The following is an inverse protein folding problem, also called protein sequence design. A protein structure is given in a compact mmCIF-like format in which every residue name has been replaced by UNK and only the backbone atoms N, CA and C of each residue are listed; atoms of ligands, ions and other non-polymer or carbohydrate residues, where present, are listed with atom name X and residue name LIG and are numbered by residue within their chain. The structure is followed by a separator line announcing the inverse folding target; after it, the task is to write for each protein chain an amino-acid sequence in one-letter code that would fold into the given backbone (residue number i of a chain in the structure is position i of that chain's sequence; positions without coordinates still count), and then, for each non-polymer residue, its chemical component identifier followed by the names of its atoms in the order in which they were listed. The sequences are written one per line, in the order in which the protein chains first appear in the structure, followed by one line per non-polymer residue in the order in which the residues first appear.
data_IF_578823393014
#
_entry.id   IF_578823393014
#
_cell.length_a   1.000
_cell.length_b   1.000
_cell.length_c   1.000
_cell.angle_alpha   90.00
_cell.angle_beta   90.00
_cell.angle_gamma   90.00
#
_symmetry.space_group_name_H-M   'P 1'
#
loop_
_entity.id
_entity.type
_entity.pdbx_description
1 polymer ?
#
# COMPACT_ATOMS: atom_id res chain seq x y z
N UNK A 1 -21.28 12.81 40.21
CA UNK A 1 -20.93 14.34 40.51
C UNK A 1 -21.73 14.98 38.96
N UNK A 2 -22.31 16.53 39.45
CA UNK A 2 -23.30 16.75 38.79
C UNK A 2 -22.95 17.19 36.78
N UNK A 3 -23.09 16.97 35.93
CA UNK A 3 -22.56 16.87 34.54
C UNK A 3 -23.20 18.55 34.02
N UNK A 4 -22.06 19.38 34.42
CA UNK A 4 -22.48 20.79 34.16
C UNK A 4 -22.98 21.53 32.48
N UNK A 5 -22.97 20.74 31.73
CA UNK A 5 -23.62 20.70 30.44
C UNK A 5 -24.33 19.98 30.15
N UNK A 6 -24.95 19.18 31.00
CA UNK A 6 -26.41 18.35 30.68
C UNK A 6 -27.16 18.62 31.66
N UNK A 7 -28.40 19.11 31.11
CA UNK A 7 -29.62 19.79 31.12
C UNK A 7 -30.84 19.08 31.19
N UNK A 8 -30.81 17.37 30.45
CA UNK A 8 -31.89 16.35 30.96
C UNK A 8 -31.13 15.12 30.47
N UNK A 9 -31.39 14.01 31.43
CA UNK A 9 -30.87 12.70 31.03
C UNK A 9 -31.92 11.88 30.80
N UNK A 10 -32.70 11.34 29.58
CA UNK A 10 -33.76 10.50 29.02
C UNK A 10 -33.68 9.09 28.90
N UNK A 11 -33.96 7.65 29.37
CA UNK A 11 -33.49 6.61 28.83
C UNK A 11 -34.92 6.24 27.96
N UNK A 12 -34.28 5.66 26.57
CA UNK A 12 -35.22 5.70 25.87
C UNK A 12 -34.85 4.22 25.18
N UNK A 13 -36.06 3.74 24.78
CA UNK A 13 -36.51 2.48 24.32
C UNK A 13 -35.48 1.46 25.15
N UNK A 14 -35.09 0.30 24.52
CA UNK A 14 -34.28 -0.70 25.15
C UNK A 14 -32.50 -0.50 25.64
N UNK A 15 -32.38 0.23 26.43
CA UNK A 15 -30.86 0.61 27.26
C UNK A 15 -30.45 1.66 26.03
N UNK A 16 -31.07 2.82 25.89
CA UNK A 16 -30.65 4.00 25.54
C UNK A 16 -30.60 4.89 26.34
N UNK A 17 -29.56 5.76 26.23
CA UNK A 17 -29.52 6.84 27.42
C UNK A 17 -29.65 8.67 26.46
N UNK A 18 -30.33 9.18 26.22
CA UNK A 18 -30.55 10.70 25.66
C UNK A 18 -29.70 11.52 26.72
N UNK A 19 -29.01 12.31 26.21
CA UNK A 19 -28.48 13.45 27.15
C UNK A 19 -28.85 14.62 26.26
N UNK A 20 -29.33 15.83 26.96
CA UNK A 20 -29.56 17.02 26.37
C UNK A 20 -28.59 18.08 26.86
N UNK A 21 -27.61 18.42 25.63
CA UNK A 21 -27.01 19.15 26.63
C UNK A 21 -27.46 21.08 26.17
N UNK A 22 -26.56 21.38 26.83
CA UNK A 22 -26.93 23.01 26.76
C UNK A 22 -26.66 23.56 25.77
N UNK A 23 -26.89 24.83 25.13
CA UNK A 23 -26.58 25.05 23.65
C UNK A 23 -25.54 25.61 23.66
N UNK A 24 -25.27 26.77 24.79
CA UNK A 24 -23.46 27.32 24.50
C UNK A 24 -22.42 26.20 24.85
N UNK A 25 -22.48 25.14 25.10
CA UNK A 25 -21.40 23.93 24.63
C UNK A 25 -20.82 24.16 23.17
N UNK A 26 -21.68 24.47 22.26
CA UNK A 26 -20.80 24.71 21.12
C UNK A 26 -19.86 26.36 20.52
N UNK A 27 -20.46 27.11 21.41
CA UNK A 27 -19.43 28.12 21.72
C UNK A 27 -18.06 27.82 22.19
N UNK A 28 -18.15 27.21 23.30
CA UNK A 28 -16.81 26.30 23.75
C UNK A 28 -15.98 25.22 22.72
N UNK A 29 -16.53 24.94 22.47
CA UNK A 29 -15.82 23.74 21.25
C UNK A 29 -15.07 25.19 20.44
N UNK A 30 -15.77 25.64 19.79
CA UNK A 30 -14.87 27.34 19.08
C UNK A 30 -13.84 27.76 19.72
N UNK A 31 -14.12 28.13 20.67
CA UNK A 31 -13.20 28.90 21.30
C UNK A 31 -11.72 28.11 21.53
N UNK A 32 -12.26 26.76 21.54
CA UNK A 32 -10.99 25.60 21.41
C UNK A 32 -10.93 25.63 20.51
N UNK A 33 -11.54 25.38 19.30
CA UNK A 33 -11.03 25.24 18.00
C UNK A 33 -10.11 26.57 17.51
N UNK A 34 -10.69 27.44 17.82
CA UNK A 34 -9.68 29.05 17.50
C UNK A 34 -8.19 28.86 18.57
N UNK A 35 -8.43 28.58 19.82
CA UNK A 35 -7.40 28.08 20.52
C UNK A 35 -5.78 27.30 20.37
N UNK A 36 -6.42 26.35 19.98
CA UNK A 36 -5.70 25.24 19.67
C UNK A 36 -5.44 25.17 17.72
N UNK A 37 -6.25 25.69 16.90
CA UNK A 37 -5.80 25.98 15.65
C UNK A 37 -5.54 24.74 14.96
N UNK A 38 -4.32 24.61 14.51
CA UNK A 38 -3.72 23.58 13.61
C UNK A 38 -3.55 22.13 14.58
N UNK A 39 -3.62 22.29 15.91
CA UNK A 39 -3.60 21.06 16.91
C UNK A 39 -4.76 20.56 17.62
N UNK A 40 -5.55 21.34 17.07
CA UNK A 40 -7.31 20.67 17.28
C UNK A 40 -7.63 19.23 16.78
N UNK A 41 -8.14 18.49 18.16
CA UNK A 41 -8.37 17.16 17.86
C UNK A 41 -6.99 15.76 18.02
N UNK A 42 -5.59 16.80 18.09
CA UNK A 42 -4.21 16.36 18.72
C UNK A 42 -4.67 15.82 20.15
N UNK A 43 -3.50 14.37 19.93
CA UNK A 43 -3.30 13.96 21.96
C UNK A 43 -2.14 13.32 21.95
N UNK A 44 -1.86 12.99 23.27
CA UNK A 44 -0.38 12.74 23.36
C UNK A 44 -0.88 11.29 23.85
N UNK A 45 -2.00 10.42 23.90
CA UNK A 45 -2.04 9.19 24.06
C UNK A 45 -1.18 7.99 23.66
N UNK A 46 -0.55 8.63 22.54
CA UNK A 46 0.28 7.41 21.54
C UNK A 46 1.71 7.34 22.20
N UNK A 47 2.78 7.84 21.55
CA UNK A 47 4.02 7.29 22.64
C UNK A 47 5.43 6.67 21.98
N UNK A 48 4.21 5.66 21.16
CA UNK A 48 5.31 4.72 20.22
C UNK A 48 5.63 5.11 19.10
N UNK A 49 6.73 4.45 18.45
CA UNK A 49 6.94 4.22 17.31
C UNK A 49 6.56 3.25 16.37
N UNK A 50 5.48 3.84 15.28
CA UNK A 50 5.27 3.18 14.50
C UNK A 50 5.21 2.90 13.15
N UNK A 51 5.53 1.56 12.63
CA UNK A 51 6.18 1.78 11.15
C UNK A 51 4.50 1.32 10.20
N UNK A 52 4.05 2.31 9.10
CA UNK A 52 3.44 1.19 8.87
C UNK A 52 3.46 1.49 7.10
N UNK A 53 3.67 -0.20 6.77
CA UNK A 53 3.94 -0.26 5.46
C UNK A 53 2.76 -0.52 4.71
N UNK A 54 2.54 0.12 3.38
CA UNK A 54 1.49 0.24 2.65
C UNK A 54 1.74 0.58 1.03
N UNK A 55 0.65 0.40 0.54
CA UNK A 55 0.65 0.25 -1.13
C UNK A 55 1.80 -0.84 -1.70
N UNK A 56 3.00 -1.24 -1.49
CA UNK A 56 3.96 -1.86 -1.68
C UNK A 56 3.99 -3.07 -2.65
N UNK A 57 3.21 -2.31 -4.11
CA UNK A 57 3.02 -2.50 -5.50
C UNK A 57 4.09 -3.35 -6.50
N UNK A 58 4.11 -4.55 -6.56
CA UNK A 58 5.62 -4.99 -7.62
C UNK A 58 5.58 -3.81 -8.52
N UNK A 59 6.91 -3.80 -8.62
CA UNK A 59 7.57 -2.45 -9.94
C UNK A 59 7.83 -3.48 -10.88
N UNK A 60 6.11 -3.97 -11.49
CA UNK A 60 6.26 -4.12 -12.74
C UNK A 60 5.00 -3.43 -13.66
N UNK A 61 4.37 -2.87 -12.95
CA UNK A 61 3.31 -2.06 -13.55
C UNK A 61 2.93 -0.85 -13.11
N UNK A 62 1.92 0.18 -13.37
CA UNK A 62 1.75 1.37 -12.27
C UNK A 62 0.98 1.35 -11.26
N UNK A 63 0.86 2.21 -10.22
CA UNK A 63 -0.05 2.36 -9.39
C UNK A 63 -1.84 2.02 -9.80
N UNK A 64 -2.21 0.97 -9.40
CA UNK A 64 -3.67 0.71 -9.84
C UNK A 64 -4.74 1.05 -9.12
N UNK A 65 -5.77 1.70 -9.36
CA UNK A 65 -6.56 2.20 -8.52
C UNK A 65 -6.81 1.40 -7.23
N UNK A 66 -6.68 -0.52 -7.20
CA UNK A 66 -7.02 -0.92 -6.13
C UNK A 66 -5.67 -0.21 -5.41
N UNK A 67 -4.46 -0.31 -5.59
CA UNK A 67 -3.39 0.15 -4.78
C UNK A 67 -3.69 1.99 -3.98
N UNK A 68 -4.33 2.48 -5.07
CA UNK A 68 -4.81 4.26 -4.79
C UNK A 68 -5.97 3.63 -3.36
N UNK A 69 -6.66 2.91 -3.29
CA UNK A 69 -7.44 2.60 -1.94
C UNK A 69 -6.04 2.17 -0.65
N UNK A 70 -5.05 1.43 -1.24
CA UNK A 70 -4.51 1.04 -0.42
C UNK A 70 -3.72 2.66 0.57
N UNK A 71 -3.11 3.47 -0.82
CA UNK A 71 -3.08 4.83 -0.59
C UNK A 71 -3.27 5.67 0.65
N UNK A 72 -4.75 5.94 -0.12
CA UNK A 72 -5.33 6.61 0.74
C UNK A 72 -5.65 6.12 2.42
N UNK A 73 -5.61 4.70 2.80
CA UNK A 73 -6.13 4.33 3.94
C UNK A 73 -4.61 4.47 4.85
N UNK A 74 -3.59 3.64 4.13
CA UNK A 74 -2.37 4.12 4.71
C UNK A 74 -1.75 5.49 5.26
N UNK A 75 -1.77 6.29 4.24
CA UNK A 75 -1.65 7.68 4.58
C UNK A 75 -2.45 8.02 5.67
N UNK A 76 -3.58 7.99 5.33
CA UNK A 76 -4.46 8.75 6.70
C UNK A 76 -4.40 8.40 7.94
N UNK A 77 -4.20 6.54 8.03
CA UNK A 77 -4.25 5.66 9.34
C UNK A 77 -2.45 6.39 9.86
N UNK A 78 -1.65 6.60 8.88
CA UNK A 78 -0.40 7.12 9.04
C UNK A 78 -0.88 8.46 9.87
N UNK A 79 -1.41 9.79 9.08
CA UNK A 79 -1.78 11.06 9.72
C UNK A 79 -2.64 10.51 11.26
N UNK A 80 -3.97 9.92 11.35
CA UNK A 80 -4.66 9.88 12.78
C UNK A 80 -3.54 9.21 13.99
N UNK A 81 -2.21 8.25 13.55
CA UNK A 81 -1.57 7.84 14.65
C UNK A 81 -1.01 8.90 15.20
N UNK A 82 0.05 9.94 13.53
CA UNK A 82 0.89 10.48 14.41
C UNK A 82 -0.32 12.44 15.36
N UNK A 83 -1.77 12.20 14.44
CA UNK A 83 -2.25 13.50 15.74
C UNK A 83 -2.75 12.72 17.00
N UNK A 84 -2.51 11.58 16.94
CA UNK A 84 -2.25 10.90 18.57
C UNK A 84 -1.57 11.01 19.03
N UNK A 85 -0.14 11.52 18.40
CA UNK A 85 1.45 11.52 19.62
C UNK A 85 2.00 10.44 19.48
N UNK A 86 1.31 9.18 18.08
CA UNK A 86 2.60 8.58 18.07
C UNK A 86 3.72 9.12 16.95
N UNK A 87 5.30 8.71 17.07
CA UNK A 87 6.02 8.79 16.11
C UNK A 87 5.95 7.93 14.94
N UNK A 88 5.12 8.03 13.76
CA UNK A 88 4.99 7.38 12.63
C UNK A 88 5.90 7.21 11.64
N UNK A 89 6.34 6.58 10.80
CA UNK A 89 6.92 6.50 9.59
C UNK A 89 6.24 5.49 8.55
N UNK A 90 6.35 5.98 7.18
CA UNK A 90 5.57 5.24 6.23
C UNK A 90 6.34 4.38 5.41
N UNK A 91 6.12 3.35 5.45
CA UNK A 91 7.26 2.80 4.05
C UNK A 91 6.90 2.35 3.09
N UNK A 92 6.92 2.05 2.64
CA UNK A 92 6.89 1.04 1.25
C UNK A 92 7.76 -0.11 0.61
N UNK A 93 7.38 -1.10 0.66
CA UNK A 93 8.00 -2.44 0.49
C UNK A 93 7.92 -2.72 -0.84
N UNK A 94 9.70 -2.61 -1.60
CA UNK A 94 9.70 -2.83 -3.13
C UNK A 94 10.17 -4.25 -3.34
N UNK A 95 9.21 -5.21 -3.78
CA UNK A 95 9.50 -6.35 -4.25
C UNK A 95 10.36 -6.67 -5.56
N UNK A 96 11.56 -6.57 -5.24
CA UNK A 96 12.80 -6.23 -6.19
C UNK A 96 14.23 -7.50 -5.94
N UNK A 97 13.38 -8.81 -5.23
CA UNK A 97 13.91 -10.25 -5.27
C UNK A 97 14.34 -10.57 -6.60
N UNK A 98 16.01 -10.98 -6.64
CA UNK A 98 16.73 -11.38 -7.51
C UNK A 98 16.01 -12.20 -8.83
N UNK A 99 15.24 -13.30 -8.12
CA UNK A 99 14.84 -14.09 -8.69
C UNK A 99 13.21 -13.96 -9.21
N UNK A 100 12.73 -13.24 -9.60
CA UNK A 100 11.52 -12.50 -9.76
C UNK A 100 11.23 -12.57 -10.86
N UNK A 101 10.59 -14.30 -11.37
CA UNK A 101 10.00 -14.37 -13.02
C UNK A 101 9.51 -13.04 -13.71
N UNK A 102 8.31 -12.60 -12.40
CA UNK A 102 7.72 -11.22 -13.14
C UNK A 102 8.60 -10.08 -13.62
N UNK A 103 9.39 -9.72 -12.61
CA UNK A 103 10.75 -8.77 -12.95
C UNK A 103 11.18 -8.86 -14.33
N UNK A 104 11.79 -10.64 -14.38
CA UNK A 104 12.80 -10.82 -15.93
C UNK A 104 11.69 -10.81 -17.10
N UNK A 105 10.11 -11.28 -16.98
CA UNK A 105 9.25 -10.91 -18.25
C UNK A 105 9.06 -9.43 -18.15
N UNK A 106 9.12 -8.38 -17.21
CA UNK A 106 8.91 -7.27 -17.37
C UNK A 106 9.63 -6.46 -18.17
N UNK A 107 11.87 -7.06 -17.52
CA UNK A 107 12.46 -6.70 -18.59
C UNK A 107 12.40 -6.79 -20.18
N UNK A 108 11.76 -7.98 -20.26
CA UNK A 108 11.90 -8.42 -21.45
C UNK A 108 11.29 -8.08 -22.35
N UNK A 109 9.85 -7.69 -21.71
CA UNK A 109 8.92 -6.81 -22.29
C UNK A 109 9.41 -5.28 -22.31
N UNK A 110 9.90 -4.53 -21.74
CA UNK A 110 10.61 -3.16 -21.96
C UNK A 110 11.60 -3.33 -23.38
N UNK A 111 12.42 -4.71 -23.30
CA UNK A 111 13.55 -4.54 -24.61
C UNK A 111 12.26 -4.65 -25.63
N UNK A 112 11.63 -5.54 -25.81
CA UNK A 112 10.94 -5.75 -26.65
C UNK A 112 9.77 -4.40 -27.25
N UNK A 113 9.95 -3.66 -26.46
CA UNK A 113 9.35 -2.17 -26.90
C UNK A 113 10.32 -1.22 -26.92
N UNK A 114 11.50 -1.40 -26.20
CA UNK A 114 12.64 -0.70 -26.93
C UNK A 114 12.84 -0.97 -28.28
N UNK A 115 13.19 -1.94 -28.86
CA UNK A 115 13.85 -2.24 -30.05
C UNK A 115 12.31 -2.00 -31.58
N UNK A 116 10.91 -1.99 -31.20
CA UNK A 116 9.86 -1.69 -31.60
C UNK A 116 10.24 0.07 -31.86
N UNK A 117 10.04 0.83 -31.05
CA UNK A 117 10.70 1.71 -31.13
C UNK A 117 12.03 2.58 -31.82
N UNK A 118 13.04 1.33 -32.20
CA UNK A 118 13.90 1.79 -33.52
C UNK A 118 13.24 0.70 -34.54
N UNK A 119 12.33 0.38 -35.15
CA UNK A 119 11.72 0.13 -36.34
C UNK A 119 11.77 -1.42 -36.22
N UNK A 120 12.39 -2.59 -35.15
CA UNK A 120 11.77 -3.74 -35.25
C UNK A 120 10.55 -4.77 -35.29
N UNK A 121 10.45 -5.60 -35.50
CA UNK A 121 9.31 -6.37 -35.66
C UNK A 121 9.45 -7.25 -34.90
N UNK A 122 9.98 -7.17 -33.45
CA UNK A 122 9.37 -7.94 -32.45
C UNK A 122 8.22 -8.01 -31.62
N UNK A 123 7.93 -9.08 -31.50
CA UNK A 123 6.26 -9.25 -30.86
C UNK A 123 6.01 -9.42 -29.34
N UNK A 124 5.43 -9.09 -28.74
CA UNK A 124 5.29 -9.30 -27.32
C UNK A 124 4.88 -10.40 -27.32
N UNK A 125 5.54 -11.36 -26.61
CA UNK A 125 5.01 -12.74 -26.22
C UNK A 125 4.15 -13.22 -25.12
N UNK A 126 3.44 -14.15 -24.92
CA UNK A 126 2.19 -14.21 -24.12
C UNK A 126 2.09 -14.30 -22.41
N UNK A 127 3.84 -14.16 -21.94
CA UNK A 127 4.64 -14.39 -20.61
C UNK A 127 4.54 -12.45 -20.56
N UNK A 128 4.90 -11.79 -21.54
CA UNK A 128 5.21 -10.59 -21.59
C UNK A 128 3.96 -9.36 -20.83
N UNK A 129 4.10 -8.28 -20.87
CA UNK A 129 3.22 -7.17 -20.24
C UNK A 129 3.25 -5.97 -21.85
N UNK A 130 1.41 -5.95 -22.24
CA UNK A 130 1.62 -5.41 -23.08
C UNK A 130 0.47 -4.10 -22.98
N UNK A 131 1.09 -3.79 -21.96
CA UNK A 131 0.70 -2.05 -21.19
C UNK A 131 1.49 -0.95 -22.14
N UNK A 132 0.71 0.11 -22.42
CA UNK A 132 1.24 1.80 -22.96
C UNK A 132 2.32 1.73 -21.69
N UNK A 133 2.28 1.73 -20.66
CA UNK A 133 3.05 2.14 -19.24
C UNK A 133 4.86 1.45 -19.95
N UNK A 134 4.41 0.08 -20.15
CA UNK A 134 5.61 -0.48 -21.00
C UNK A 134 6.72 0.21 -22.13
N UNK A 135 5.72 0.74 -22.86
CA UNK A 135 5.83 1.81 -23.48
C UNK A 135 6.82 3.04 -23.61
N UNK A 136 6.31 3.33 -22.34
CA UNK A 136 6.88 4.44 -21.91
C UNK A 136 8.16 4.63 -20.78
N UNK A 137 8.33 3.51 -20.23
CA UNK A 137 9.82 2.62 -19.71
C UNK A 137 10.75 2.64 -20.93
N UNK A 138 10.12 1.87 -22.10
CA UNK A 138 10.83 1.70 -22.82
C UNK A 138 11.50 3.22 -23.62
N UNK A 139 10.73 4.16 -23.86
CA UNK A 139 11.16 5.56 -24.08
C UNK A 139 12.07 6.38 -23.21
N UNK A 140 11.92 6.04 -21.95
CA UNK A 140 13.07 6.66 -21.19
C UNK A 140 14.36 5.31 -21.22
N UNK A 141 14.39 4.03 -21.22
CA UNK A 141 15.44 3.71 -21.43
C UNK A 141 16.17 4.02 -23.35
N UNK A 142 15.52 3.90 -24.28
CA UNK A 142 15.93 4.89 -25.67
C UNK A 142 16.17 5.94 -25.35
N UNK A 143 15.71 7.52 -24.47
CA UNK A 143 15.98 8.84 -24.16
C UNK A 143 17.57 8.80 -23.51
N UNK A 144 17.96 7.40 -22.23
CA UNK A 144 19.20 7.31 -21.84
C UNK A 144 20.34 6.94 -22.39
N UNK A 145 19.66 6.22 -22.82
CA UNK A 145 20.93 4.98 -23.88
C UNK A 145 20.93 4.89 -25.09
N UNK A 146 20.30 5.66 -26.10
CA UNK A 146 20.08 5.69 -27.27
C UNK A 146 19.94 4.20 -27.64
N UNK A 147 20.47 4.18 -28.62
CA UNK A 147 20.93 2.40 -29.73
C UNK A 147 21.99 1.35 -28.83
N UNK A 148 22.34 1.93 -27.80
CA UNK A 148 23.38 0.89 -26.92
C UNK A 148 23.08 -0.58 -27.26
N UNK A 149 21.66 -0.96 -27.15
CA UNK A 149 21.19 -2.35 -27.09
C UNK A 149 20.53 -2.96 -28.12
N UNK A 150 20.19 -1.95 -29.09
CA UNK A 150 19.79 -2.57 -30.47
C UNK A 150 19.87 -4.02 -31.10
N UNK A 151 21.27 -4.42 -30.81
CA UNK A 151 22.13 -5.45 -31.18
C UNK A 151 21.75 -6.48 -30.05
N UNK A 152 21.75 -5.96 -28.58
CA UNK A 152 21.85 -7.19 -27.67
C UNK A 152 20.77 -8.34 -27.93
N UNK A 153 21.42 -9.33 -27.33
CA UNK A 153 20.22 -10.88 -26.96
C UNK A 153 19.78 -10.81 -25.88
N UNK A 154 18.41 -10.68 -25.55
CA UNK A 154 17.89 -10.18 -24.25
C UNK A 154 17.67 -11.81 -23.84
N UNK A 155 18.20 -13.04 -24.10
CA UNK A 155 18.74 -14.37 -23.22
C UNK A 155 19.42 -14.67 -23.50
N UNK A 156 20.80 -13.59 -23.52
CA UNK A 156 22.11 -13.59 -22.38
C UNK A 156 21.47 -13.04 -21.08
N UNK A 157 21.68 -13.88 -20.55
CA UNK A 157 21.83 -13.26 -18.96
C UNK A 157 22.29 -12.04 -18.01
N UNK A 158 23.04 -11.03 -18.51
CA UNK A 158 23.68 -10.00 -18.65
C UNK A 158 22.58 -8.99 -18.76
N UNK A 159 21.98 -9.28 -20.05
CA UNK A 159 21.37 -8.11 -21.42
C UNK A 159 19.82 -8.35 -20.29
N UNK A 160 19.29 -9.21 -19.88
CA UNK A 160 18.20 -9.88 -18.90
C UNK A 160 18.09 -9.02 -17.73
N UNK A 161 19.22 -8.95 -17.34
CA UNK A 161 19.15 -8.27 -15.89
C UNK A 161 19.47 -7.09 -15.82
N UNK A 162 20.27 -6.60 -17.27
CA UNK A 162 19.99 -4.98 -17.39
C UNK A 162 18.84 -4.45 -17.80
N UNK A 163 18.34 -5.22 -18.78
CA UNK A 163 16.78 -4.39 -18.42
C UNK A 163 15.96 -4.79 -17.54
N UNK A 164 15.84 -5.67 -16.99
CA UNK A 164 15.39 -6.54 -15.48
C UNK A 164 15.52 -4.52 -14.39
N UNK A 165 16.93 -4.21 -14.51
CA UNK A 165 17.07 -3.13 -13.73
C UNK A 165 16.56 -1.89 -14.12
N UNK A 166 16.59 -1.69 -15.50
CA UNK A 166 16.13 -0.23 -16.26
C UNK A 166 14.72 -0.53 -15.80
N UNK A 167 13.99 -1.07 -16.22
CA UNK A 167 12.58 -1.38 -15.67
C UNK A 167 12.38 -0.99 -14.82
N UNK A 168 12.81 -1.93 -13.55
CA UNK A 168 12.60 -1.46 -11.98
C UNK A 168 12.97 -0.05 -11.90
N UNK A 169 14.00 0.16 -12.29
CA UNK A 169 14.09 2.01 -11.96
C UNK A 169 13.31 2.81 -12.49
N UNK A 170 12.56 2.60 -13.52
CA UNK A 170 11.45 3.31 -14.29
C UNK A 170 10.62 3.51 -14.00
N UNK A 171 9.57 2.17 -13.33
CA UNK A 171 8.50 2.12 -13.22
C UNK A 171 8.38 2.37 -11.39
N UNK A 172 9.61 2.19 -10.56
CA UNK A 172 9.70 2.88 -9.29
C UNK A 172 9.56 4.34 -9.21
N UNK A 173 10.09 4.98 -10.55
CA UNK A 173 10.00 6.52 -10.61
C UNK A 173 8.33 6.77 -10.91
N UNK A 174 7.97 5.99 -11.94
CA UNK A 174 6.80 6.67 -12.28
C UNK A 174 5.71 6.22 -11.26
N UNK A 175 5.86 4.94 -10.22
CA UNK A 175 5.04 5.02 -9.12
C UNK A 175 5.40 5.68 -7.90
N UNK A 176 6.30 6.43 -7.76
CA UNK A 176 6.26 7.58 -7.13
C UNK A 176 5.85 8.74 -7.10
N UNK A 177 6.29 8.90 -8.51
CA UNK A 177 5.31 10.35 -9.06
C UNK A 177 3.93 10.39 -9.10
N UNK A 178 3.61 8.98 -9.16
CA UNK A 178 1.71 8.83 -9.15
C UNK A 178 1.49 9.05 -7.67
N UNK A 179 1.97 8.47 -6.84
CA UNK A 179 1.76 8.99 -5.18
C UNK A 179 1.51 10.29 -5.11
N UNK A 180 2.79 10.53 -5.65
CA UNK A 180 2.77 12.37 -4.93
C UNK A 180 2.11 13.14 -5.65
N UNK A 181 1.43 12.62 -6.79
CA UNK A 181 0.47 13.26 -7.12
C UNK A 181 -0.83 12.87 -6.62
N UNK A 182 -1.24 12.00 -6.25
CA UNK A 182 -2.07 11.71 -5.24
C UNK A 182 -1.87 11.95 -3.55
N UNK A 183 -1.19 12.68 -3.33
CA UNK A 183 -0.74 13.01 -2.18
C UNK A 183 -0.27 12.52 -1.11
N UNK A 184 0.69 11.14 -1.51
CA UNK A 184 1.06 10.39 -0.80
C UNK A 184 2.80 10.16 -0.54
N UNK A 185 3.31 10.21 0.31
CA UNK A 185 4.67 10.40 0.45
C UNK A 185 5.36 9.23 1.34
N UNK A 186 6.52 8.83 1.25
CA UNK A 186 6.93 7.63 2.01
C UNK A 186 8.13 8.23 2.49
N UNK A 187 8.43 7.75 3.81
CA UNK A 187 9.46 8.13 4.40
C UNK A 187 10.68 6.85 3.90
N UNK A 188 10.67 5.62 3.88
CA UNK A 188 11.13 4.84 3.35
C UNK A 188 10.92 4.09 2.41
N UNK A 189 11.75 3.71 0.88
CA UNK A 189 11.70 2.63 0.44
C UNK A 189 12.30 1.80 -0.11
N UNK A 190 11.90 0.50 0.70
CA UNK A 190 12.56 -0.25 1.46
C UNK A 190 12.52 -1.62 0.37
N UNK A 191 14.12 -2.02 -0.20
CA UNK A 191 14.25 -2.85 -1.42
C UNK A 191 14.69 -4.32 -0.45
N UNK A 192 13.54 -5.50 -0.59
CA UNK A 192 13.44 -7.01 -0.59
C UNK A 192 14.80 -7.67 -0.56
N UNK A 193 16.12 -6.65 -1.94
CA UNK A 193 17.35 -7.62 -2.27
C UNK A 193 18.49 -7.07 -1.31
N UNK A 194 18.06 -5.57 -0.43
CA UNK A 194 18.96 -5.65 0.59
C UNK A 194 18.82 -6.36 1.62
N UNK A 195 17.77 -6.73 1.77
CA UNK A 195 17.27 -8.13 3.15
C UNK A 195 18.43 -9.24 2.61
N UNK A 196 18.42 -9.60 1.29
CA UNK A 196 19.47 -11.05 0.67
C UNK A 196 20.86 -10.85 0.32
N UNK A 197 21.01 -9.71 0.17
CA UNK A 197 22.46 -8.94 -0.11
C UNK A 197 23.42 -8.75 1.05
N UNK A 198 22.53 -8.60 2.41
CA UNK A 198 23.16 -8.41 3.29
C UNK A 198 23.42 -9.32 4.39
N UNK A 199 22.74 -10.68 3.89
CA UNK A 199 22.66 -11.86 4.86
C UNK A 199 21.31 -11.94 6.21
N UNK A 200 20.32 -10.97 5.96
CA UNK A 200 19.41 -10.82 6.80
C UNK A 200 18.16 -11.96 7.07
N UNK A 201 18.17 -12.28 5.69
CA UNK A 201 17.24 -13.72 5.32
C UNK A 201 18.35 -14.74 6.19
N UNK A 202 19.25 -15.10 5.81
CA UNK A 202 19.83 -16.48 6.23
C UNK A 202 20.10 -16.33 7.87
N UNK A 203 20.54 -15.24 8.11
CA UNK A 203 20.41 -14.92 9.95
C UNK A 203 19.11 -15.37 10.38
N UNK A 204 18.28 -14.86 9.81
CA UNK A 204 16.40 -14.86 10.48
C UNK A 204 16.76 -16.54 10.29
N UNK A 205 16.88 -17.22 9.16
CA UNK A 205 16.62 -19.08 9.03
C UNK A 205 17.08 -19.49 10.28
N UNK A 206 18.67 -19.14 10.78
CA UNK A 206 19.16 -19.48 11.37
C UNK A 206 18.84 -19.31 12.76
N UNK A 207 18.28 -17.97 13.18
CA UNK A 207 17.46 -18.15 14.29
C UNK A 207 16.60 -19.22 14.29
N UNK A 208 15.69 -19.13 13.74
CA UNK A 208 14.85 -20.34 14.23
C UNK A 208 15.10 -21.68 13.86
N UNK A 209 16.33 -22.19 13.19
CA UNK A 209 16.93 -23.25 13.09
C UNK A 209 17.38 -23.30 14.85
N UNK A 210 18.18 -22.28 15.27
CA UNK A 210 19.08 -22.26 16.66
C UNK A 210 17.97 -23.12 17.83
N UNK A 211 16.73 -21.95 17.50
CA UNK A 211 15.27 -22.55 18.40
C UNK A 211 14.53 -23.66 18.78
N UNK A 212 15.24 -24.35 17.71
CA UNK A 212 14.38 -25.92 17.13
C UNK A 212 13.14 -25.99 16.34
N UNK A 213 12.74 -24.67 15.55
CA UNK A 213 11.46 -24.67 14.56
C UNK A 213 11.76 -25.18 13.72
N UNK A 214 12.62 -25.76 12.93
CA UNK A 214 12.64 -26.45 11.84
C UNK A 214 13.01 -27.87 11.83
N UNK A 215 12.94 -28.33 10.79
CA UNK A 215 12.87 -30.04 10.35
C UNK A 215 13.74 -30.19 9.07
N UNK A 216 13.98 -31.09 8.60
CA UNK A 216 14.02 -31.40 6.97
C UNK A 216 13.43 -32.24 6.32
N UNK A 217 12.73 -32.18 5.73
CA UNK A 217 11.90 -33.26 4.60
C UNK A 217 11.94 -32.95 3.26
N UNK A 218 12.15 -34.15 2.46
CA UNK A 218 12.17 -34.15 1.09
C UNK A 218 13.11 -33.34 0.63
N UNK A 219 14.30 -33.29 1.62
CA UNK A 219 15.85 -32.08 0.99
C UNK A 219 14.97 -30.40 1.05
N UNK A 220 14.11 -30.51 1.52
CA UNK A 220 13.90 -29.00 2.16
C UNK A 220 13.74 -28.81 3.39
N UNK A 221 14.44 -27.26 3.87
CA UNK A 221 14.30 -27.22 5.13
C UNK A 221 12.84 -26.48 5.19
N UNK A 222 11.99 -27.07 6.14
CA UNK A 222 10.49 -26.56 6.83
C UNK A 222 10.50 -26.15 8.00
N UNK A 223 9.79 -24.90 8.36
CA UNK A 223 9.31 -24.71 9.54
C UNK A 223 8.29 -25.22 10.39
N UNK A 224 8.37 -25.24 11.40
CA UNK A 224 7.02 -25.46 12.24
C UNK A 224 5.98 -24.26 12.63
N UNK A 225 5.50 -24.28 11.40
CA UNK A 225 4.68 -22.83 11.41
C UNK A 225 3.43 -23.07 12.34
N UNK A 226 2.31 -24.27 12.67
CA UNK A 226 2.06 -24.66 12.90
C UNK A 226 1.82 -25.05 14.53
N UNK A 227 3.19 -24.80 15.17
CA UNK A 227 3.12 -24.62 16.69
C UNK A 227 2.98 -23.12 16.75
N UNK A 228 2.77 -22.27 16.10
CA UNK A 228 2.73 -20.92 16.22
C UNK A 228 1.46 -20.16 16.08
N UNK A 229 0.15 -21.25 15.32
CA UNK A 229 -0.81 -21.38 15.16
C UNK A 229 -1.25 -20.62 13.12
N UNK A 230 -0.30 -21.17 12.52
CA UNK A 230 -0.30 -20.89 11.70
C UNK A 230 -1.37 -22.44 10.50
N UNK A 231 -1.84 -22.56 9.74
CA UNK A 231 -2.90 -23.52 9.20
C UNK A 231 -1.85 -25.02 8.81
N UNK A 232 -0.77 -24.54 7.96
CA UNK A 232 0.36 -25.78 7.96
C UNK A 232 1.85 -25.25 8.23
N UNK A 233 2.47 -26.12 8.03
CA UNK A 233 3.86 -25.35 8.12
C UNK A 233 4.64 -25.32 6.68
N UNK A 234 5.54 -24.53 6.52
CA UNK A 234 5.84 -23.90 6.07
C UNK A 234 7.60 -24.07 5.40
N UNK A 235 7.80 -24.32 3.68
CA UNK A 235 9.17 -24.46 3.71
C UNK A 235 10.09 -22.63 3.61
N UNK A 236 10.94 -23.62 3.88
CA UNK A 236 11.82 -21.88 4.10
C UNK A 236 13.29 -22.02 2.96
N UNK A 237 13.41 -23.38 3.20
CA UNK A 237 14.46 -23.64 2.08
C UNK A 237 14.26 -24.61 0.97
N UNK A 238 14.31 -24.49 -0.53
CA UNK A 238 13.98 -25.94 -1.72
C UNK A 238 15.29 -26.70 -1.07
N UNK A 239 14.54 -28.15 -1.97
CA UNK A 239 15.53 -29.41 -1.76
C UNK A 239 16.98 -28.44 -2.89
N UNK A 240 16.98 -27.34 -3.60
CA UNK A 240 17.95 -26.66 -4.24
C UNK A 240 18.34 -25.61 -3.55
N UNK A 241 18.31 -25.65 -2.53
CA UNK A 241 19.20 -24.88 -1.87
C UNK A 241 18.74 -23.37 -1.87
N UNK A 242 17.56 -22.77 -2.47
CA UNK A 242 16.96 -21.71 -3.00
C UNK A 242 16.26 -21.37 -1.81
N UNK A 243 16.17 -20.29 -0.90
CA UNK A 243 14.62 -19.39 0.04
C UNK A 243 13.79 -19.58 -0.67
N UNK A 244 12.57 -19.96 -0.18
CA UNK A 244 11.20 -19.13 -0.59
C UNK A 244 10.95 -17.57 -0.60
N UNK A 245 9.73 -17.45 -0.86
CA UNK A 245 9.47 -16.09 -0.60
C UNK A 245 9.25 -15.77 0.65
N UNK A 246 8.40 -16.78 1.30
CA UNK A 246 8.15 -16.62 2.97
C UNK A 246 9.43 -16.28 3.42
N UNK A 247 10.55 -16.36 3.08
CA UNK A 247 12.02 -16.14 3.86
C UNK A 247 12.16 -14.62 3.96
N UNK A 248 11.97 -13.92 2.99
CA UNK A 248 12.05 -12.48 2.58
C UNK A 248 10.94 -11.79 3.77
N UNK A 249 9.80 -11.84 3.71
CA UNK A 249 8.62 -11.68 4.81
C UNK A 249 9.11 -12.24 6.05
N UNK A 250 9.33 -13.09 6.50
CA UNK A 250 9.84 -13.34 7.71
C UNK A 250 11.20 -12.59 8.13
N UNK A 251 12.06 -12.04 7.63
CA UNK A 251 13.44 -10.84 7.16
C UNK A 251 12.86 -9.71 7.59
N UNK A 252 11.92 -9.01 6.37
CA UNK A 252 11.83 -8.57 6.70
C UNK A 252 10.86 -7.75 7.92
N UNK A 253 9.91 -8.97 8.34
CA UNK A 253 8.88 -8.31 9.69
C UNK A 253 9.78 -8.71 10.68
N UNK A 254 10.95 -9.19 10.99
CA UNK A 254 11.82 -9.45 12.06
C UNK A 254 12.80 -7.60 12.03
N UNK A 255 13.02 -7.57 10.68
CA UNK A 255 13.82 -6.10 10.54
C UNK A 255 13.24 -4.82 10.72
N UNK A 256 11.55 -4.52 10.83
CA UNK A 256 10.77 -3.53 11.34
C UNK A 256 11.12 -3.48 12.84
N UNK A 257 11.20 -4.73 13.61
CA UNK A 257 11.03 -4.22 15.15
C UNK A 257 12.68 -4.62 15.40
N UNK A 258 13.70 -4.82 14.74
CA UNK A 258 15.14 -4.34 15.23
C UNK A 258 15.51 -3.07 14.91
N UNK A 259 14.74 -2.57 13.87
CA UNK A 259 15.07 -0.97 13.30
C UNK A 259 14.30 -0.28 14.81
N UNK A 260 13.47 -0.54 15.90
CA UNK A 260 13.60 -0.20 16.87
C UNK A 260 11.85 0.79 16.99
N UNK A 261 11.23 0.09 16.12
CA UNK A 261 10.00 0.43 16.44
C UNK A 261 8.95 -0.68 17.33
N UNK A 262 8.27 0.12 17.53
CA UNK A 262 7.27 -0.79 19.16
C UNK A 262 6.07 -1.43 18.39
N UNK A 263 5.93 -0.63 17.11
CA UNK A 263 4.23 -1.49 16.33
C UNK A 263 5.02 -1.64 15.25
N UNK A 264 4.41 -2.60 14.11
CA UNK A 264 4.40 -2.63 12.96
C UNK A 264 3.00 -3.05 12.57
N UNK A 265 2.09 -1.78 11.47
CA UNK A 265 1.26 -2.07 10.67
C UNK A 265 1.44 -2.19 9.28
N UNK A 266 0.66 -3.69 8.53
CA UNK A 266 0.91 -3.84 7.27
C UNK A 266 -0.45 -3.58 6.68
N UNK A 267 -0.68 -3.16 5.64
CA UNK A 267 -1.86 -2.79 5.64
C UNK A 267 -2.32 -3.75 3.94
N UNK A 268 -2.61 -4.64 4.00
CA UNK A 268 -3.13 -5.56 3.04
C UNK A 268 -4.36 -5.76 2.37
N UNK A 269 -4.33 -6.40 0.86
CA UNK A 269 -5.89 -6.53 0.42
C UNK A 269 -6.05 -7.69 1.13
N UNK A 270 -7.46 -8.19 0.87
CA UNK A 270 -8.02 -8.98 1.60
C UNK A 270 -7.54 -10.56 1.09
N UNK A 271 -7.05 -10.57 0.02
CA UNK A 271 -6.72 -11.79 -1.05
C UNK A 271 -5.38 -12.04 -0.33
N UNK A 272 -4.93 -11.32 0.75
CA UNK A 272 -3.79 -11.91 1.28
C UNK A 272 -4.16 -12.23 3.29
N UNK A 273 -5.18 -12.05 3.10
CA UNK A 273 -5.62 -12.51 4.26
C UNK A 273 -4.97 -14.20 4.95
N UNK A 274 -4.66 -15.29 4.01
CA UNK A 274 -4.09 -16.25 4.62
C UNK A 274 -2.94 -16.01 4.94
N UNK A 275 -1.64 -14.61 4.53
CA UNK A 275 -0.69 -14.44 4.89
C UNK A 275 -0.79 -14.23 6.27
N UNK A 276 -1.52 -13.81 7.05
CA UNK A 276 -1.69 -12.96 8.81
C UNK A 276 -1.40 -14.05 9.35
N UNK A 277 -1.45 -15.31 9.46
CA UNK A 277 -1.48 -15.88 10.65
C UNK A 277 -0.03 -16.50 10.58
N UNK A 278 0.76 -17.05 8.92
CA UNK A 278 2.37 -17.39 8.60
C UNK A 278 3.28 -15.90 9.37
N UNK A 279 2.43 -14.70 9.04
CA UNK A 279 3.80 -13.59 9.45
C UNK A 279 3.88 -13.46 10.61
N UNK A 280 2.78 -13.58 11.48
CA UNK A 280 2.64 -13.55 13.09
C UNK A 280 3.20 -14.68 13.67
N UNK A 281 3.14 -15.87 13.28
CA UNK A 281 3.99 -17.36 13.54
C UNK A 281 5.46 -16.98 13.32
N UNK A 282 5.69 -16.34 12.13
CA UNK A 282 7.38 -16.33 11.69
C UNK A 282 7.89 -15.33 12.63
N UNK A 283 6.97 -14.11 13.31
CA UNK A 283 7.65 -13.46 14.52
C UNK A 283 7.59 -13.90 15.91
N UNK A 284 7.08 -15.07 16.25
CA UNK A 284 7.01 -15.39 17.51
C UNK A 284 8.07 -16.19 17.22
N UNK A 285 8.28 -17.21 16.36
CA UNK A 285 9.15 -18.02 16.00
C UNK A 285 10.40 -17.39 16.19
N UNK A 286 10.63 -16.36 15.85
CA UNK A 286 12.26 -15.36 16.13
C UNK A 286 12.05 -14.62 17.28
N UNK A 287 11.02 -14.88 18.41
CA UNK A 287 11.09 -14.42 20.01
C UNK A 287 10.52 -13.39 19.81
N UNK A 288 9.72 -12.37 18.89
CA UNK A 288 8.95 -11.28 19.12
C UNK A 288 7.43 -11.60 19.66
N UNK A 289 6.85 -10.95 20.01
CA UNK A 289 5.40 -10.78 20.91
C UNK A 289 4.72 -10.16 19.39
N UNK A 290 4.39 -11.37 18.61
CA UNK A 290 2.97 -11.46 17.25
C UNK A 290 2.04 -10.24 17.72
N UNK A 291 1.97 -9.91 18.72
CA UNK A 291 0.88 -8.41 19.25
C UNK A 291 1.62 -6.98 18.68
N UNK A 292 3.25 -7.09 18.28
CA UNK A 292 3.81 -5.79 18.08
C UNK A 292 3.17 -5.79 16.00
N UNK A 293 2.72 -6.36 15.84
CA UNK A 293 2.08 -6.92 14.06
C UNK A 293 0.82 -6.23 14.14
N UNK A 294 0.61 -5.64 13.70
CA UNK A 294 -1.34 -5.73 13.09
C UNK A 294 -1.31 -5.61 11.67
N UNK A 295 -2.17 -6.15 11.29
CA UNK A 295 -2.56 -6.47 9.93
C UNK A 295 -4.16 -6.08 9.22
N UNK A 296 -4.16 -4.37 8.52
CA UNK A 296 -5.14 -4.39 8.55
C UNK A 296 -5.35 -4.82 6.79
N UNK A 297 -6.70 -5.53 6.65
CA UNK A 297 -6.88 -5.86 5.29
C UNK A 297 -8.37 -4.88 5.01
N UNK A 298 -7.91 -4.54 3.56
CA UNK A 298 -8.98 -3.68 2.78
C UNK A 298 -9.31 -4.62 1.69
N UNK A 299 -11.14 -4.03 1.57
CA UNK A 299 -11.50 -4.96 0.61
C UNK A 299 -11.09 -4.40 -0.72
N UNK A 300 -12.14 -5.24 -2.10
CA UNK A 300 -11.90 -4.79 -3.52
C UNK A 300 -12.34 -3.32 -3.84
N UNK A 301 -11.67 -2.77 -4.52
CA UNK A 301 -12.28 -1.53 -5.29
C UNK A 301 -12.70 -1.74 -7.00
N UNK A 302 -13.82 -1.56 -6.81
CA UNK A 302 -14.56 -1.55 -8.47
C UNK A 302 -14.77 0.08 -9.12
N UNK A 303 -14.41 0.36 -10.35
CA UNK A 303 -15.08 1.60 -11.11
C UNK A 303 -15.79 1.17 -11.87
N UNK A 304 -17.09 2.31 -11.54
CA UNK A 304 -18.07 1.86 -12.74
C UNK A 304 -18.25 3.26 -13.71
N UNK A 305 -18.34 3.47 -14.67
CA UNK A 305 -18.01 4.76 -15.37
C UNK A 305 -19.58 4.25 -16.52
N UNK A 306 -20.32 5.26 -17.13
CA UNK A 306 -21.37 5.03 -17.79
C UNK A 306 -22.74 3.74 -17.47
N UNK A 307 -22.46 3.14 -16.16
CA UNK A 307 -23.44 2.59 -15.48
C UNK A 307 -22.98 1.34 -15.49
N UNK A 308 -21.51 1.06 -15.94
CA UNK A 308 -20.95 -0.58 -16.01
C UNK A 308 -19.85 -0.69 -15.15
N UNK A 309 -19.71 -1.38 -15.01
CA UNK A 309 -18.72 -2.17 -14.42
C UNK A 309 -17.18 -2.27 -15.37
N UNK A 310 -16.04 -1.23 -14.85
CA UNK A 310 -14.66 -1.40 -15.67
C UNK A 310 -13.96 -2.40 -15.40
N UNK A 311 -13.48 -3.35 -16.17
CA UNK A 311 -12.95 -4.46 -15.71
C UNK A 311 -11.43 -4.28 -16.54
N UNK A 312 -10.81 -4.42 -15.23
CA UNK A 312 -9.06 -4.57 -14.74
C UNK A 312 -8.71 -5.84 -15.57
N UNK A 313 -7.41 -5.83 -16.34
CA UNK A 313 -6.64 -6.71 -16.42
C UNK A 313 -5.14 -6.66 -16.61
N UNK A 314 -3.87 -7.28 -15.85
CA UNK A 314 -2.83 -6.81 -16.21
C UNK A 314 -1.88 -7.33 -17.34
N UNK A 315 -2.74 -8.69 -17.55
CA UNK A 315 -2.35 -9.62 -18.80
C UNK A 315 -2.98 -9.13 -19.78
N UNK A 316 -3.60 -8.41 -19.79
CA UNK A 316 -4.22 -7.75 -21.34
C UNK A 316 -4.07 -6.39 -21.70
N UNK A 317 -3.03 -6.05 -21.04
CA UNK A 317 -2.94 -4.82 -20.86
C UNK A 317 -3.57 -3.61 -20.70
N UNK A 318 -4.68 -3.55 -19.87
CA UNK A 318 -6.11 -3.34 -19.87
C UNK A 318 -5.83 -2.54 -17.91
N UNK A 319 -5.23 -2.05 -17.84
CA UNK A 319 -4.99 -1.89 -16.08
C UNK A 319 -5.85 -0.97 -15.64
N UNK A 320 -6.32 -0.74 -14.76
CA UNK A 320 -6.80 0.77 -14.03
C UNK A 320 -5.96 1.73 -13.09
N UNK A 321 -5.13 2.33 -13.67
CA UNK A 321 -4.30 2.74 -12.96
C UNK A 321 -4.99 4.19 -11.99
N UNK A 322 -4.01 4.35 -10.94
CA UNK A 322 -4.65 5.35 -10.28
C UNK A 322 -5.00 6.86 -10.62
N UNK A 323 -3.37 7.52 -12.03
CA UNK A 323 -3.44 8.60 -11.95
C UNK A 323 -4.00 8.81 -13.31
N UNK A 324 -4.09 8.22 -14.17
CA UNK A 324 -4.92 8.50 -15.59
C UNK A 324 -6.17 8.03 -15.71
N UNK A 325 -6.77 6.89 -14.92
CA UNK A 325 -8.52 6.59 -14.86
C UNK A 325 -8.92 6.94 -13.75
N UNK A 326 -8.26 7.81 -12.58
CA UNK A 326 -9.05 8.01 -11.20
C UNK A 326 -8.36 9.71 -11.37
N UNK A 327 -7.30 9.66 -11.20
CA UNK A 327 -6.99 10.98 -10.58
C UNK A 327 -6.98 12.24 -11.18
N UNK A 328 -6.45 11.74 -12.70
CA UNK A 328 -7.23 13.20 -13.57
C UNK A 328 -9.05 12.54 -14.39
N UNK A 329 -9.27 11.89 -13.94
CA UNK A 329 -10.84 12.49 -14.33
C UNK A 329 -11.37 12.75 -12.92
N UNK A 330 -11.06 12.82 -11.76
CA UNK A 330 -12.18 13.17 -10.59
C UNK A 330 -11.27 13.76 -9.60
N UNK A 331 -10.20 14.38 -9.78
CA UNK A 331 -9.36 14.43 -8.88
C UNK A 331 -8.68 14.09 -7.89
N UNK A 332 -7.57 14.22 -7.39
CA UNK A 332 -7.05 13.26 -6.44
C UNK A 332 -7.64 13.32 -4.76
N UNK A 333 -8.49 15.23 -4.78
CA UNK A 333 -9.24 15.05 -3.39
C UNK A 333 -11.16 14.33 -3.62
N UNK A 334 -11.33 14.30 -4.24
CA UNK A 334 -12.50 13.74 -4.88
C UNK A 334 -12.59 11.94 -4.89
N UNK A 335 -11.03 11.45 -5.65
CA UNK A 335 -10.33 10.15 -5.17
C UNK A 335 -10.18 9.95 -3.96
N UNK A 336 -9.24 9.85 -3.04
CA UNK A 336 -9.59 10.09 -1.60
C UNK A 336 -10.59 10.04 -0.95
N UNK A 337 -11.56 11.22 -1.02
CA UNK A 337 -12.48 11.05 -0.30
C UNK A 337 -13.45 9.70 -0.52
N UNK A 338 -13.49 9.40 -1.60
CA UNK A 338 -14.36 8.30 -1.71
C UNK A 338 -14.18 6.58 -1.57
N UNK A 339 -12.23 6.67 -1.28
CA UNK A 339 -11.66 5.46 -0.93
C UNK A 339 -11.91 5.65 0.65
N UNK A 340 -11.92 6.49 1.18
CA UNK A 340 -12.33 6.68 2.80
C UNK A 340 -13.97 6.47 3.17
N UNK A 341 -14.60 7.29 2.18
CA UNK A 341 -16.17 7.26 2.92
C UNK A 341 -16.81 5.69 3.32
N UNK A 342 -15.86 4.85 3.03
CA UNK A 342 -16.63 3.31 3.71
C UNK A 342 -15.39 2.68 4.10
N UNK A 343 -15.85 2.16 5.31
CA UNK A 343 -14.69 1.57 5.87
C UNK A 343 -14.09 0.02 5.12
N UNK A 344 -13.12 0.05 5.48
CA UNK A 344 -11.91 -0.57 4.64
C UNK A 344 -12.14 -2.81 4.72
N UNK A 345 -13.45 -2.75 5.27
CA UNK A 345 -13.35 -3.83 5.20
C UNK A 345 -14.69 -4.54 4.45
N UNK A 346 -15.23 -3.16 3.73
CA UNK A 346 -16.38 -2.88 3.15
C UNK A 346 -15.71 -3.21 1.53
N UNK A 347 -16.37 -4.08 0.61
CA UNK A 347 -16.10 -3.54 -0.66
C UNK A 347 -16.65 -2.12 -1.13
N UNK A 348 -15.92 -1.55 -2.14
CA UNK A 348 -16.88 -0.21 -2.83
C UNK A 348 -16.45 -0.05 -4.23
N UNK A 349 -17.22 0.99 -4.38
CA UNK A 349 -17.66 0.71 -5.83
C UNK A 349 -17.90 2.69 -6.38
N UNK A 350 -16.82 2.99 -7.32
CA UNK A 350 -16.95 4.43 -7.46
C UNK A 350 -17.16 4.35 -8.39
N UNK A 351 -18.29 5.37 -8.31
CA UNK A 351 -18.76 5.82 -9.55
C UNK A 351 -18.58 6.51 -10.11
N UNK A 352 -17.72 6.84 -11.47
CA UNK A 352 -16.86 8.13 -11.80
C UNK A 352 -17.91 9.36 -12.42
N UNK A 353 -18.86 9.16 -13.00
CA UNK A 353 -19.96 9.98 -13.52
C UNK A 353 -20.43 10.82 -12.31
N UNK A 354 -20.87 10.19 -10.97
CA UNK A 354 -21.16 10.60 -9.73
C UNK A 354 -20.07 11.32 -9.07
N UNK A 355 -18.90 11.24 -9.18
CA UNK A 355 -17.36 11.67 -8.55
C UNK A 355 -17.19 13.22 -9.40
N UNK A 356 -18.10 13.36 -10.54
CA UNK A 356 -17.62 14.62 -11.36
C UNK A 356 -18.50 15.72 -11.27
N UNK A 357 -20.17 15.15 -10.80
CA UNK A 357 -21.20 15.96 -10.60
C UNK A 357 -20.46 17.42 -9.50
N UNK A 358 -20.87 18.68 -9.72
CA UNK A 358 -20.94 20.00 -9.17
C UNK A 358 -22.59 20.08 -8.56
N UNK A 359 -23.02 19.18 -8.08
CA UNK A 359 -24.49 18.92 -7.36
C UNK A 359 -24.07 18.40 -5.68
N UNK A 360 -25.26 18.37 -5.23
CA UNK A 360 -25.47 17.99 -3.62
C UNK A 360 -25.52 16.67 -4.05
N UNK A 361 -25.24 15.86 -4.64
CA UNK A 361 -25.60 14.06 -4.75
C UNK A 361 -24.27 13.46 -4.92
N UNK A 362 -23.05 14.47 -4.92
CA UNK A 362 -21.58 14.19 -5.13
C UNK A 362 -21.31 14.44 -3.26
N UNK A 363 -20.83 13.66 -2.65
CA UNK A 363 -20.68 14.41 -1.12
C UNK A 363 -19.63 15.00 -1.04
N UNK A 364 -18.75 15.00 -2.10
CA UNK A 364 -17.38 15.40 -2.17
C UNK A 364 -17.20 17.18 -2.13
N UNK A 365 -18.59 17.57 -3.23
CA UNK A 365 -19.05 18.89 -3.84
C UNK A 365 -19.38 19.57 -2.52
N UNK A 366 -20.27 18.35 -1.77
CA UNK A 366 -21.14 18.66 -0.77
C UNK A 366 -20.24 19.72 0.45
N UNK A 367 -19.35 18.50 1.25
CA UNK A 367 -18.21 18.91 2.02
C UNK A 367 -17.65 20.35 1.90
N UNK A 368 -16.92 20.54 0.60
CA UNK A 368 -16.14 21.46 -0.22
C UNK A 368 -17.17 22.85 -0.07
N UNK A 369 -18.06 22.82 -0.59
CA UNK A 369 -19.50 23.67 -0.65
C UNK A 369 -19.57 23.91 0.98
N UNK A 370 -20.07 23.33 1.92
CA UNK A 370 -20.15 23.74 3.15
C UNK A 370 -18.60 24.46 3.64
N UNK A 371 -17.71 24.26 3.16
CA UNK A 371 -16.17 24.66 3.63
C UNK A 371 -16.02 26.39 3.14
N UNK A 372 -16.52 25.95 1.87
CA UNK A 372 -15.82 27.58 0.92
C UNK A 372 -17.53 28.92 1.55
N UNK A 373 -18.65 27.87 2.13
CA UNK A 373 -19.67 28.76 2.36
C UNK A 373 -19.20 29.35 4.02
N UNK A 374 -18.60 28.42 4.62
CA UNK A 374 -18.00 29.08 6.38
C UNK A 374 -17.06 30.09 5.64
N UNK A 375 -15.86 29.76 4.85
CA UNK A 375 -14.86 30.87 5.06
C UNK A 375 -15.56 31.96 4.42
N UNK A 376 -15.96 32.39 3.39
CA UNK A 376 -16.85 33.58 3.07
C UNK A 376 -17.76 34.01 3.95
N UNK A 377 -18.37 33.62 4.52
CA UNK A 377 -19.07 33.79 6.17
C UNK A 377 -18.45 34.71 6.61
N UNK A 378 -17.06 34.11 7.26
CA UNK A 378 -16.06 35.31 7.96
C UNK A 378 -15.29 35.55 7.27
N UNK A 379 -15.05 36.23 6.24
CA UNK A 379 -13.97 36.52 5.38
C UNK A 379 -15.32 38.11 4.99
N UNK A 380 -16.55 38.28 5.11
CA UNK A 380 -17.39 38.93 4.97
C UNK A 380 -17.87 39.50 6.75
N UNK A 381 -17.39 39.24 7.50
CA UNK A 381 -17.74 39.92 8.67
C UNK A 381 -16.43 40.69 9.44
#
# INVERSE_FOLDING_TARGET
EAMPRVTAVEVAGPGFINLRLRPDWLGDILKRVEAQGAKYGHSNVGGKKIVVEFVSTNPNGPITVAGGRNAAIGDTLCSLLAAAGNTVSREYYINDALNSVQMNNFGRSVFTRYRQLLGHNDEIGEEMYGGDYVVDVAREVLALHGEAFVNADIDDPQTTRTFRDLSEKGMITQQKADLEAFGVTFDTWFSEATLHADGRVARAIEIIKERGYTYEKDGALWFKSTEFGDDKDRVLMRSDGTPTYMTGDLAYSKDKLDRGFDRAINVWGADHAGYVARTKASLAALGYDPARLDVLLYQLVSIVKGGEVVMSSKRKGNILELKADLIDEIGKDAARFFFLMRSPYSALEIDVDLARKTEKDNPVYYVQYAHARIVQAIDTT
#
